data_IF_039835352768
#
_entry.id   IF_039835352768
#
_cell.length_a   1.000
_cell.length_b   1.000
_cell.length_c   1.000
_cell.angle_alpha   90.00
_cell.angle_beta   90.00
_cell.angle_gamma   90.00
#
_symmetry.space_group_name_H-M   'P 1'
#
loop_
_entity.id
_entity.type
_entity.pdbx_description
1 polymer ?
#
# COMPACT_ATOMS: atom_id res chain seq x y z
N UNK A 1 -2.67 -10.18 3.00
CA UNK A 1 -3.32 -11.18 3.07
C UNK A 1 -4.08 -11.21 4.60
N UNK A 2 -4.19 -10.25 5.59
CA UNK A 2 -4.53 -10.81 6.79
C UNK A 2 -6.10 -10.63 6.51
N UNK A 3 -6.53 -9.90 5.29
CA UNK A 3 -8.17 -9.82 5.31
C UNK A 3 -8.53 -11.04 4.79
N UNK A 4 -7.91 -11.35 3.82
CA UNK A 4 -8.27 -12.84 2.91
C UNK A 4 -8.80 -13.83 3.92
N UNK A 5 -7.56 -14.19 4.98
CA UNK A 5 -7.29 -15.10 5.66
C UNK A 5 -8.55 -15.11 6.72
N UNK A 6 -9.38 -13.64 7.00
CA UNK A 6 -10.35 -13.56 7.81
C UNK A 6 -11.54 -13.99 7.37
N UNK A 7 -11.73 -13.39 5.90
CA UNK A 7 -12.75 -13.82 4.90
C UNK A 7 -13.04 -15.56 4.79
N UNK A 8 -11.79 -16.04 5.02
CA UNK A 8 -12.08 -17.31 4.10
C UNK A 8 -12.42 -18.21 5.74
N UNK A 9 -12.54 -17.64 7.33
CA UNK A 9 -13.10 -18.14 8.24
C UNK A 9 -12.39 -19.46 8.27
N UNK A 10 -10.94 -19.53 8.30
CA UNK A 10 -9.91 -20.71 8.68
C UNK A 10 -10.45 -21.94 8.04
N UNK A 11 -10.83 -21.66 6.52
CA UNK A 11 -11.10 -22.78 5.70
C UNK A 11 -9.82 -22.77 4.92
N UNK A 12 -8.68 -23.66 5.46
CA UNK A 12 -7.58 -23.99 4.07
C UNK A 12 -7.79 -24.11 3.07
N UNK A 13 -8.63 -25.10 2.28
CA UNK A 13 -8.37 -24.83 1.16
C UNK A 13 -8.70 -23.81 0.15
N UNK A 14 -9.87 -23.03 0.34
CA UNK A 14 -10.35 -21.54 -0.02
C UNK A 14 -9.62 -20.88 -0.35
N UNK A 15 -8.72 -20.90 0.93
CA UNK A 15 -7.74 -19.77 1.10
C UNK A 15 -6.17 -19.87 0.52
N UNK A 16 -6.38 -21.29 -0.08
CA UNK A 16 -5.14 -21.25 -0.57
C UNK A 16 -5.37 -21.65 -2.26
N UNK A 17 -6.48 -21.25 -2.62
CA UNK A 17 -6.99 -20.83 -3.72
C UNK A 17 -7.34 -19.27 -4.14
N UNK A 18 -7.69 -18.87 -3.39
CA UNK A 18 -8.02 -17.58 -3.13
C UNK A 18 -6.48 -16.58 -3.46
N UNK A 19 -5.61 -17.22 -2.35
CA UNK A 19 -4.26 -17.02 -2.69
C UNK A 19 -3.79 -17.30 -4.23
N UNK A 20 -3.89 -18.73 -4.12
CA UNK A 20 -3.38 -18.87 -5.46
C UNK A 20 -4.32 -18.00 -6.93
N UNK A 21 -5.61 -17.00 -6.82
CA UNK A 21 -6.00 -16.20 -7.89
C UNK A 21 -4.95 -14.73 -7.63
N UNK A 22 -5.14 -14.51 -5.89
CA UNK A 22 -4.63 -13.17 -5.71
C UNK A 22 -3.01 -13.10 -6.31
N UNK A 23 -2.19 -13.82 -6.85
CA UNK A 23 -0.78 -14.13 -7.46
C UNK A 23 -0.81 -14.18 -8.80
N UNK A 24 -2.22 -15.02 -9.35
CA UNK A 24 -1.95 -14.42 -10.13
C UNK A 24 -2.81 -13.64 -11.40
N UNK A 25 -3.78 -12.68 -10.79
CA UNK A 25 -4.42 -11.66 -10.87
C UNK A 25 -4.12 -10.65 -11.53
N UNK A 26 -3.73 -10.28 -12.76
CA UNK A 26 -2.45 -8.58 -12.97
C UNK A 26 -3.35 -7.68 -12.06
N UNK A 27 -2.55 -6.47 -11.49
CA UNK A 27 -2.69 -5.37 -11.36
C UNK A 27 -3.51 -4.64 -12.10
N UNK A 28 -3.65 -3.70 -12.27
CA UNK A 28 -4.14 -2.30 -12.94
C UNK A 28 -3.22 -1.67 -14.11
N UNK A 29 -1.81 -1.99 -13.74
CA UNK A 29 -0.77 -1.98 -14.29
C UNK A 29 -0.36 -3.57 -15.47
N UNK A 30 -0.99 -4.22 -15.58
CA UNK A 30 -0.82 -5.82 -16.47
C UNK A 30 -0.56 -6.60 -16.04
N UNK A 31 0.59 -6.76 -14.54
CA UNK A 31 1.76 -7.65 -14.67
C UNK A 31 0.92 -8.27 -13.47
N UNK A 32 0.76 -9.61 -13.14
CA UNK A 32 0.29 -9.99 -11.56
C UNK A 32 1.82 -10.10 -10.97
N UNK A 33 1.51 -10.20 -9.44
CA UNK A 33 2.60 -10.56 -8.37
C UNK A 33 3.34 -11.84 -8.80
N UNK A 34 2.89 -12.93 -9.62
CA UNK A 34 4.21 -13.79 -9.67
C UNK A 34 4.75 -13.47 -11.06
N UNK A 35 4.21 -12.75 -12.05
CA UNK A 35 5.14 -12.07 -13.52
C UNK A 35 6.27 -11.16 -12.79
N UNK A 36 5.64 -10.40 -11.65
CA UNK A 36 6.76 -9.35 -11.40
C UNK A 36 8.07 -10.08 -10.35
N UNK A 37 8.04 -11.58 -9.89
CA UNK A 37 8.65 -12.07 -9.37
C UNK A 37 9.63 -13.37 -10.12
N UNK A 38 8.86 -13.92 -10.91
CA UNK A 38 8.98 -15.27 -10.92
C UNK A 38 9.33 -15.47 -13.05
N UNK A 39 8.72 -13.89 -13.51
CA UNK A 39 8.77 -14.03 -14.56
C UNK A 39 7.86 -14.79 -15.44
N UNK A 40 7.17 -15.42 -14.90
CA UNK A 40 5.84 -15.93 -15.73
C UNK A 40 4.60 -16.25 -14.69
N UNK A 41 3.42 -16.63 -14.92
CA UNK A 41 2.29 -17.23 -14.04
C UNK A 41 2.36 -18.25 -13.56
N UNK A 42 2.00 -19.07 -12.35
CA UNK A 42 1.95 -20.28 -11.99
C UNK A 42 0.63 -20.26 -12.96
N UNK A 43 0.47 -21.83 -12.45
CA UNK A 43 -0.67 -22.86 -12.81
C UNK A 43 -1.96 -22.48 -12.46
N UNK A 44 -3.07 -22.44 -12.88
CA UNK A 44 -4.17 -21.73 -11.87
C UNK A 44 -4.88 -23.28 -12.17
N UNK A 45 -6.16 -23.38 -11.57
CA UNK A 45 -7.92 -24.38 -11.89
C UNK A 45 -7.90 -23.57 -13.39
N UNK A 46 -7.69 -23.06 -13.91
CA UNK A 46 -8.34 -22.54 -14.80
C UNK A 46 -7.25 -23.13 -16.26
N UNK A 47 -8.10 -24.06 -17.22
CA UNK A 47 -7.02 -24.55 -18.62
C UNK A 47 -6.79 -22.97 -19.20
N UNK A 48 -5.26 -23.10 -19.11
CA UNK A 48 -4.43 -22.45 -20.63
C UNK A 48 -3.62 -22.97 -21.17
N UNK A 49 -3.90 -22.26 -22.28
CA UNK A 49 -2.47 -22.68 -23.63
C UNK A 49 -1.51 -22.69 -22.99
N UNK A 50 0.20 -22.71 -23.41
CA UNK A 50 1.27 -23.67 -23.13
C UNK A 50 1.60 -22.26 -23.53
N UNK A 51 1.22 -21.26 -24.10
CA UNK A 51 1.59 -19.65 -24.70
C UNK A 51 1.57 -18.67 -23.18
N UNK A 52 0.12 -19.14 -22.38
CA UNK A 52 -0.17 -18.66 -21.55
C UNK A 52 1.14 -18.44 -20.07
N UNK A 53 1.93 -19.30 -20.09
CA UNK A 53 2.65 -19.93 -18.60
C UNK A 53 4.05 -19.28 -19.64
N UNK A 54 4.57 -19.21 -20.79
CA UNK A 54 5.72 -18.58 -21.31
C UNK A 54 6.62 -17.71 -19.95
N UNK A 55 7.73 -17.69 -20.46
CA UNK A 55 8.75 -16.83 -19.50
C UNK A 55 8.32 -15.43 -20.31
N UNK A 56 8.39 -13.97 -19.49
CA UNK A 56 8.36 -12.85 -20.34
C UNK A 56 10.00 -12.39 -20.05
N UNK A 57 10.15 -11.87 -21.08
CA UNK A 57 12.03 -10.98 -21.21
C UNK A 57 11.86 -10.34 -19.79
N UNK A 58 12.81 -9.93 -19.72
CA UNK A 58 13.29 -8.62 -18.57
C UNK A 58 12.65 -6.99 -19.12
N UNK A 59 13.04 -7.05 -20.93
CA UNK A 59 12.45 -5.93 -21.39
C UNK A 59 10.83 -5.50 -21.27
N UNK A 60 9.84 -6.75 -21.23
CA UNK A 60 8.31 -6.45 -20.67
C UNK A 60 8.37 -6.45 -19.95
N UNK A 61 8.88 -6.86 -18.45
CA UNK A 61 8.69 -6.51 -16.72
C UNK A 61 9.37 -4.63 -17.16
N UNK A 62 10.61 -4.22 -17.37
CA UNK A 62 10.92 -2.80 -17.56
C UNK A 62 9.83 -2.41 -18.06
N UNK A 63 9.17 -2.39 -19.40
CA UNK A 63 8.16 -1.45 -19.71
C UNK A 63 6.86 -1.79 -19.14
N UNK A 64 6.78 -2.13 -18.04
CA UNK A 64 5.36 -2.71 -17.22
C UNK A 64 5.22 -1.13 -16.75
N UNK A 65 4.62 -0.62 -16.22
CA UNK A 65 4.44 1.00 -16.19
C UNK A 65 4.44 1.22 -14.27
N UNK A 66 5.03 1.35 -13.49
CA UNK A 66 5.18 1.35 -12.06
C UNK A 66 3.42 1.90 -11.25
N UNK A 67 2.79 1.00 -10.98
CA UNK A 67 1.25 1.50 -10.06
C UNK A 67 1.66 2.66 -9.64
N UNK A 68 2.38 3.15 -8.78
CA UNK A 68 2.83 4.35 -7.98
C UNK A 68 2.37 5.87 -8.90
N UNK A 69 2.53 5.75 -10.19
CA UNK A 69 1.87 7.14 -10.97
C UNK A 69 0.52 7.11 -11.36
N UNK A 70 -0.19 5.95 -10.84
CA UNK A 70 -1.52 6.22 -11.55
C UNK A 70 -2.68 6.57 -10.41
N UNK A 71 -2.28 5.96 -9.08
CA UNK A 71 -2.77 6.45 -7.86
C UNK A 71 -2.95 7.61 -6.97
N UNK A 72 -2.02 8.79 -7.60
CA UNK A 72 -1.79 10.08 -7.29
C UNK A 72 -2.63 10.91 -8.05
N UNK A 73 -2.75 10.53 -9.22
CA UNK A 73 -3.52 11.45 -10.45
C UNK A 73 -4.48 12.28 -10.05
N UNK A 74 -5.23 12.01 -9.04
CA UNK A 74 -6.54 12.63 -9.04
C UNK A 74 -6.50 13.61 -7.55
N UNK A 75 -5.81 13.82 -6.85
CA UNK A 75 -5.46 13.61 -5.44
C UNK A 75 -4.48 15.15 -5.25
N UNK A 76 -5.32 16.22 -5.10
CA UNK A 76 -4.20 17.28 -4.81
C UNK A 76 -3.26 17.13 -3.59
N UNK A 77 -2.31 17.58 -3.19
CA UNK A 77 -1.20 17.12 -2.25
C UNK A 77 -1.77 17.75 -0.95
N UNK A 78 -1.45 17.51 -0.05
CA UNK A 78 -1.42 17.67 1.26
C UNK A 78 -0.81 19.18 1.86
N UNK A 79 -1.14 20.02 2.13
CA UNK A 79 -0.05 21.45 2.31
C UNK A 79 0.93 20.72 3.60
N UNK A 80 2.18 21.32 3.55
CA UNK A 80 3.28 21.39 4.16
C UNK A 80 2.94 21.91 5.07
N UNK A 81 3.33 20.93 6.55
CA UNK A 81 3.28 21.42 8.24
C UNK A 81 5.02 21.98 8.16
N UNK A 82 4.73 23.04 9.23
CA UNK A 82 5.86 23.62 9.94
C UNK A 82 6.54 23.80 10.33
N UNK A 83 7.51 23.14 11.18
CA UNK A 83 7.92 23.16 12.46
C UNK A 83 7.43 24.35 13.19
N UNK A 84 6.65 24.07 14.19
CA UNK A 84 6.01 24.84 15.66
C UNK A 84 4.81 25.23 15.33
N UNK A 85 4.39 24.41 14.22
CA UNK A 85 2.77 24.33 13.87
C UNK A 85 2.06 23.92 14.86
N UNK A 86 0.68 23.86 15.60
CA UNK A 86 0.15 23.59 16.25
C UNK A 86 -0.86 22.71 15.51
N UNK A 87 -1.23 21.12 16.02
CA UNK A 87 -2.10 20.55 14.88
C UNK A 87 -2.93 19.50 15.94
N UNK A 88 -3.76 19.07 15.30
CA UNK A 88 -4.77 18.18 15.37
C UNK A 88 -3.98 16.62 15.06
N UNK A 89 -4.18 16.03 16.29
CA UNK A 89 -3.68 14.12 15.63
C UNK A 89 -4.94 13.33 16.00
N UNK A 90 -4.52 12.63 15.18
CA UNK A 90 -6.09 11.24 15.25
C UNK A 90 -5.46 10.78 16.64
N UNK A 91 -6.80 9.84 16.89
CA UNK A 91 -6.75 9.39 18.38
C UNK A 91 -6.12 7.75 17.04
N UNK A 92 -5.58 6.65 17.36
CA UNK A 92 -5.94 5.29 16.54
C UNK A 92 -6.52 4.76 17.02
N UNK A 93 -7.24 4.60 18.22
CA UNK A 93 -8.15 3.73 18.68
C UNK A 93 -9.70 4.15 18.59
N UNK A 94 -9.70 5.37 18.59
CA UNK A 94 -11.14 6.46 18.50
C UNK A 94 -11.56 6.93 17.07
N UNK A 95 -10.49 7.15 16.18
CA UNK A 95 -10.39 7.82 15.04
C UNK A 95 -10.59 9.08 15.19
N UNK A 96 -11.15 10.20 16.43
CA UNK A 96 -11.76 10.99 16.66
C UNK A 96 -9.50 12.06 16.52
N UNK A 97 -10.36 13.27 15.86
CA UNK A 97 -8.99 14.59 16.23
C UNK A 97 -9.31 15.19 17.52
N UNK A 98 -8.88 14.70 18.45
CA UNK A 98 -8.84 15.20 19.91
C UNK A 98 -7.64 15.05 20.65
N UNK A 99 -6.11 15.17 20.43
CA UNK A 99 -5.49 15.18 20.60
C UNK A 99 -4.56 16.17 19.85
N UNK A 100 -3.62 17.23 21.09
CA UNK A 100 -3.06 18.36 20.09
C UNK A 100 -1.38 17.89 20.06
N UNK A 101 -0.59 18.68 19.46
CA UNK A 101 0.50 18.59 19.20
C UNK A 101 1.18 19.46 18.58
N UNK A 102 2.64 19.77 18.63
CA UNK A 102 3.32 20.49 17.75
C UNK A 102 4.59 20.17 16.97
N UNK A 103 4.45 19.87 15.89
CA UNK A 103 5.34 19.65 14.78
C UNK A 103 6.93 19.91 15.56
N UNK A 104 7.63 19.40 15.83
CA UNK A 104 8.95 19.55 15.26
C UNK A 104 9.83 19.64 14.51
N UNK A 105 9.62 18.55 13.34
CA UNK A 105 10.55 18.14 11.79
C UNK A 105 9.66 17.54 11.03
N UNK A 106 9.38 17.68 10.04
CA UNK A 106 9.72 17.17 8.30
C UNK A 106 10.96 15.94 8.27
N UNK A 107 10.30 14.31 8.14
CA UNK A 107 11.03 13.35 8.37
C UNK A 107 12.01 13.37 6.82
N UNK A 108 13.04 12.92 6.23
CA UNK A 108 13.33 12.93 4.57
C UNK A 108 12.02 12.86 3.66
N UNK A 109 11.40 11.43 3.86
CA UNK A 109 10.92 11.01 3.07
C UNK A 109 9.07 12.65 2.78
N UNK A 110 9.24 13.39 3.04
CA UNK A 110 8.63 14.53 3.49
C UNK A 110 7.04 13.62 3.38
N UNK A 111 6.42 13.03 3.70
CA UNK A 111 4.91 12.10 4.22
C UNK A 111 4.83 11.74 5.85
N UNK A 112 5.96 11.99 6.70
CA UNK A 112 5.88 12.15 8.13
C UNK A 112 6.83 13.05 8.77
N UNK A 113 6.33 13.38 10.23
CA UNK A 113 6.27 14.13 11.23
C UNK A 113 6.75 14.03 12.01
N UNK A 114 8.16 14.15 12.71
CA UNK A 114 8.10 14.22 14.11
C UNK A 114 7.25 15.18 15.16
N UNK A 115 6.54 14.83 15.70
CA UNK A 115 5.48 15.58 16.15
C UNK A 115 5.11 15.73 18.01
N UNK A 116 5.39 16.51 18.88
CA UNK A 116 5.57 16.47 20.26
C UNK A 116 3.89 16.80 20.67
N UNK A 117 3.49 15.39 21.50
CA UNK A 117 2.48 15.43 22.35
C UNK A 117 2.43 14.99 23.45
N UNK A 118 1.75 15.62 24.37
CA UNK A 118 1.69 14.84 25.69
C UNK A 118 3.41 14.16 26.69
N UNK A 119 4.23 15.42 26.03
CA UNK A 119 5.72 15.31 26.40
C UNK A 119 6.29 14.07 25.71
N UNK A 120 5.81 13.88 24.73
CA UNK A 120 5.99 12.54 24.03
C UNK A 120 6.49 12.86 22.49
N UNK A 121 7.86 12.77 21.82
CA UNK A 121 7.66 12.70 20.21
C UNK A 121 7.01 11.31 19.37
N UNK A 122 6.13 11.95 18.90
CA UNK A 122 5.39 10.82 17.89
C UNK A 122 5.91 10.80 16.39
N UNK A 123 5.88 10.10 16.01
CA UNK A 123 6.19 10.19 14.08
C UNK A 123 4.51 9.87 14.01
N UNK A 124 4.20 10.70 13.02
CA UNK A 124 2.93 10.77 12.32
C UNK A 124 2.77 11.17 11.03
N UNK A 125 2.40 10.49 9.94
CA UNK A 125 1.90 10.68 8.38
C UNK A 125 1.18 11.92 8.52
N UNK A 126 1.19 12.88 7.30
CA UNK A 126 0.63 13.88 7.27
C UNK A 126 -0.70 13.80 7.10
N UNK A 127 -1.48 12.51 6.74
CA UNK A 127 -3.16 12.02 6.51
C UNK A 127 -3.53 12.41 8.03
N UNK A 128 -3.20 11.80 9.13
CA UNK A 128 -2.96 12.00 10.23
C UNK A 128 -2.81 12.81 11.47
N UNK A 129 -2.69 14.49 10.59
CA UNK A 129 -2.30 15.66 11.46
C UNK A 129 -3.16 16.13 10.71
N UNK A 130 -3.86 17.38 11.15
CA UNK A 130 -4.60 18.08 10.61
C UNK A 130 -3.98 19.58 11.45
N UNK A 131 -4.20 20.57 10.40
CA UNK A 131 -3.55 22.09 10.70
C UNK A 131 -4.22 22.55 11.53
#
# INVERSE_FOLDING_TARGET
MKALIIKHTQNWSDFQLALLHSRNVPHTVGLSPTQWIFHRPHRTLCPAISKGYELLEEEEIANAEPLATRHDLSTRPLPVLTSGQSVQIQNPYSGKWNNLGTVQRMRPNGRSYDVLADGRILTRNRNISMP
#
